data_IF_104120228803
#
_entry.id   IF_104120228803
#
_cell.length_a   1.000
_cell.length_b   1.000
_cell.length_c   1.000
_cell.angle_alpha   90.00
_cell.angle_beta   90.00
_cell.angle_gamma   90.00
#
_symmetry.space_group_name_H-M   'P 1'
#
loop_
_entity.id
_entity.type
_entity.pdbx_description
1 polymer ?
#
# COMPACT_ATOMS: atom_id res chain seq x y z
N UNK A 1 2.38 -14.50 -2.78
CA UNK A 1 2.29 -13.85 -1.19
C UNK A 1 3.02 -12.36 -1.31
N UNK A 2 2.69 -11.24 -0.64
CA UNK A 2 3.16 -9.85 -0.85
C UNK A 2 3.60 -9.20 0.01
N UNK A 3 4.49 -8.83 0.66
CA UNK A 3 5.41 -8.18 1.36
C UNK A 3 4.60 -6.71 2.24
N UNK A 4 3.79 -6.03 3.18
CA UNK A 4 3.39 -4.99 3.52
C UNK A 4 3.92 -4.33 4.85
N UNK A 5 4.49 -3.11 5.02
CA UNK A 5 5.45 -3.40 5.95
C UNK A 5 6.27 -3.49 6.62
N UNK A 6 7.25 -4.73 5.87
CA UNK A 6 7.84 -5.73 6.08
C UNK A 6 6.98 -6.93 6.82
N UNK A 7 5.87 -6.72 6.80
CA UNK A 7 4.88 -8.11 6.81
C UNK A 7 4.53 -8.90 6.02
N UNK A 8 4.56 -9.80 6.28
CA UNK A 8 3.75 -11.40 4.93
C UNK A 8 2.05 -10.49 5.04
N UNK A 9 1.75 -10.46 3.60
CA UNK A 9 0.38 -10.45 3.56
C UNK A 9 -0.16 -10.63 2.62
N UNK A 10 -1.25 -11.64 2.06
CA UNK A 10 -1.96 -12.65 1.63
C UNK A 10 -2.84 -11.65 0.16
N UNK A 11 -1.93 -12.53 -1.03
CA UNK A 11 -2.17 -11.81 -2.06
C UNK A 11 -3.28 -12.69 -3.14
N UNK A 12 -3.96 -11.21 -3.85
CA UNK A 12 -5.26 -11.95 -4.45
C UNK A 12 -5.15 -11.33 -5.83
N UNK A 13 -5.76 -12.00 -6.45
CA UNK A 13 -5.73 -11.37 -7.95
C UNK A 13 -6.27 -10.24 -8.23
N UNK A 14 -5.85 -9.02 -8.73
CA UNK A 14 -6.80 -7.83 -8.75
C UNK A 14 -6.47 -6.62 -7.55
N UNK A 15 -5.81 -7.08 -6.56
CA UNK A 15 -5.63 -6.29 -5.27
C UNK A 15 -4.94 -4.87 -5.59
N UNK A 16 -5.88 -4.10 -5.78
CA UNK A 16 -4.96 -2.84 -5.56
C UNK A 16 -4.59 -1.89 -4.03
N UNK A 17 -3.86 -1.01 -4.88
CA UNK A 17 -3.41 -0.06 -3.26
C UNK A 17 -4.40 0.61 -2.71
N UNK A 18 -5.66 0.93 -2.88
CA UNK A 18 -6.75 1.32 -2.68
C UNK A 18 -7.66 0.25 -1.85
N UNK A 19 -7.30 -1.28 -2.31
CA UNK A 19 -8.24 -1.94 -1.83
C UNK A 19 -7.37 -2.67 -0.25
N UNK A 20 -5.92 -2.60 -0.82
CA UNK A 20 -4.89 -3.45 0.53
C UNK A 20 -5.33 -2.17 1.74
N UNK A 21 -5.44 -0.97 1.63
CA UNK A 21 -5.43 -0.11 2.26
C UNK A 21 -7.11 -0.15 3.39
N UNK A 22 -7.55 -0.55 2.46
CA UNK A 22 -9.22 -0.58 3.14
C UNK A 22 -9.23 -2.00 4.30
N UNK A 23 -8.41 -3.04 3.44
CA UNK A 23 -8.35 -4.25 3.99
C UNK A 23 -7.40 -4.50 5.37
N UNK A 24 -6.10 -3.17 5.59
CA UNK A 24 -4.99 -2.64 6.49
C UNK A 24 -6.32 -1.14 7.27
N UNK A 25 -7.24 -1.42 6.90
CA UNK A 25 -8.56 -0.23 7.69
C UNK A 25 -7.73 1.14 8.10
N UNK A 26 -6.78 1.24 7.01
CA UNK A 26 -6.31 2.72 6.64
C UNK A 26 -6.71 3.87 6.64
N UNK A 27 -7.92 4.27 7.20
CA UNK A 27 -8.95 5.60 7.05
C UNK A 27 -8.25 6.67 7.25
N UNK A 28 -6.45 7.06 7.56
CA UNK A 28 -6.25 8.15 7.37
C UNK A 28 -6.03 8.84 5.99
N UNK A 29 -5.80 10.29 5.69
CA UNK A 29 -5.47 10.62 4.36
C UNK A 29 -3.64 10.85 4.29
N UNK A 30 -2.99 10.44 5.47
CA UNK A 30 -1.79 11.10 5.47
C UNK A 30 -1.04 9.69 4.95
N UNK A 31 -1.32 8.95 4.18
CA UNK A 31 -0.68 7.61 4.04
C UNK A 31 0.43 7.70 2.64
N UNK A 32 1.68 7.54 2.84
CA UNK A 32 2.56 7.23 1.52
C UNK A 32 2.58 5.88 2.04
N UNK A 33 2.14 5.76 0.07
CA UNK A 33 3.10 4.25 -0.62
C UNK A 33 3.66 4.13 -0.95
N UNK A 34 4.18 3.43 -0.88
CA UNK A 34 5.61 3.11 -1.80
C UNK A 34 5.23 1.54 -2.38
N UNK A 35 5.66 0.66 -3.50
CA UNK A 35 5.49 -0.24 -4.42
C UNK A 35 6.94 -0.34 -4.79
N UNK A 36 7.78 -1.45 -4.36
CA UNK A 36 9.01 -2.13 -4.95
C UNK A 36 10.08 -0.50 -4.67
N UNK A 37 10.00 0.20 -3.90
CA UNK A 37 10.67 1.61 -3.69
C UNK A 37 10.53 2.59 -4.21
N UNK A 38 9.44 2.67 -5.40
CA UNK A 38 8.46 3.40 -5.82
C UNK A 38 7.43 4.61 -5.27
N UNK A 39 7.78 5.61 -5.54
CA UNK A 39 6.24 6.17 -4.89
C UNK A 39 4.85 6.42 -5.84
N UNK A 40 4.12 5.41 -5.47
CA UNK A 40 3.01 5.72 -5.92
C UNK A 40 2.07 6.86 -5.37
N UNK A 41 1.56 8.00 -6.15
CA UNK A 41 0.39 8.94 -5.81
C UNK A 41 -0.90 8.57 -5.49
N UNK A 42 -1.66 9.01 -4.26
CA UNK A 42 -3.00 8.75 -4.06
C UNK A 42 -3.77 8.54 -4.97
N UNK A 43 -4.06 9.14 -6.26
CA UNK A 43 -4.34 9.21 -7.41
C UNK A 43 -4.42 8.10 -8.22
N UNK A 44 -3.25 7.47 -8.24
CA UNK A 44 -3.11 6.25 -8.81
C UNK A 44 -3.34 5.31 -7.92
N UNK A 45 -3.77 5.08 -6.63
CA UNK A 45 -4.23 3.93 -5.80
C UNK A 45 -5.37 2.93 -6.35
N UNK A 46 -6.60 3.38 -7.20
CA UNK A 46 -7.18 2.65 -7.64
C UNK A 46 -6.68 2.10 -8.97
N UNK A 47 -5.66 2.64 -9.68
CA UNK A 47 -5.41 1.66 -11.17
C UNK A 47 -4.21 0.92 -10.90
N UNK A 48 -3.43 1.55 -9.54
CA UNK A 48 -2.03 0.19 -9.70
C UNK A 48 -2.60 -0.76 -8.99
N UNK A 49 -2.71 -2.10 -9.72
CA UNK A 49 -2.75 -3.39 -9.03
C UNK A 49 -0.86 -3.41 -8.71
N UNK A 50 -1.69 -4.46 -7.52
CA UNK A 50 -0.10 -5.15 -6.72
C UNK A 50 0.41 -6.53 -7.46
N UNK A 51 1.22 -6.92 -7.32
CA UNK A 51 1.28 -8.10 -8.00
C UNK A 51 2.07 -8.93 -7.26
N UNK A 52 2.02 -10.45 -7.38
CA UNK A 52 2.29 -11.11 -5.87
C UNK A 52 3.99 -10.83 -6.31
N UNK A 53 4.56 -11.07 -5.04
CA UNK A 53 5.88 -10.51 -4.56
C UNK A 53 6.51 -9.57 -4.54
N UNK A 54 5.21 -8.91 -4.54
CA UNK A 54 5.95 -6.74 -4.80
C UNK A 54 6.51 -6.77 -3.14
N UNK A 55 6.66 -5.51 -2.49
CA UNK A 55 6.78 -4.99 -1.70
C UNK A 55 6.50 -3.82 -1.02
N UNK A 56 4.96 -3.38 -0.82
CA UNK A 56 4.86 -2.57 -0.37
C UNK A 56 4.67 -1.87 1.26
N UNK A 57 5.22 -0.72 1.15
CA UNK A 57 5.14 0.15 2.51
C UNK A 57 4.05 1.18 2.60
N UNK A 58 3.40 1.24 3.41
CA UNK A 58 2.20 2.11 3.78
C UNK A 58 2.81 2.79 4.58
N UNK A 59 3.48 4.25 5.15
CA UNK A 59 3.91 4.69 6.26
C UNK A 59 2.79 6.04 6.12
N UNK A 60 2.89 5.80 7.54
CA UNK A 60 1.76 6.90 8.31
C UNK A 60 2.32 7.97 8.52
N UNK A 61 1.96 9.55 7.76
CA UNK A 61 2.63 10.48 8.03
C UNK A 61 2.31 11.19 9.39
N UNK A 62 3.26 10.88 10.42
CA UNK A 62 2.73 11.49 11.63
C UNK A 62 3.64 12.79 11.42
N UNK A 63 3.17 14.42 11.33
CA UNK A 63 3.27 15.09 11.13
C UNK A 63 4.45 15.67 12.68
N UNK A 64 5.59 15.31 12.56
CA UNK A 64 6.49 15.27 13.76
C UNK A 64 6.93 17.50 13.59
N UNK A 65 6.70 17.58 14.39
CA UNK A 65 6.80 19.38 14.93
C UNK A 65 7.19 19.23 16.41
#
# INVERSE_FOLDING_TARGET
>A
MIRVNNRDFEWFEGLTVKKLLELKTYTFPEIVVKINGEYIPPEKYTATIIKDGDEVLALHMFGGG
#
